data_IF_225231196648
#
_entry.id   IF_225231196648
#
_cell.length_a   1.000
_cell.length_b   1.000
_cell.length_c   1.000
_cell.angle_alpha   90.00
_cell.angle_beta   90.00
_cell.angle_gamma   90.00
#
_symmetry.space_group_name_H-M   'P 1'
#
loop_
_entity.id
_entity.type
_entity.pdbx_description
1 polymer ?
#
# COMPACT_ATOMS: atom_id res chain seq x y z
N UNK A 1 -7.36 -84.73 -24.03
CA UNK A 1 -6.93 -83.18 -23.83
C UNK A 1 -8.43 -82.66 -22.90
N UNK A 2 -8.68 -83.62 -21.56
CA UNK A 2 -9.50 -83.05 -20.57
C UNK A 2 -9.37 -81.23 -19.97
N UNK A 3 -10.06 -80.45 -20.39
CA UNK A 3 -10.16 -79.47 -19.65
C UNK A 3 -10.69 -79.86 -18.43
N UNK A 4 -9.76 -79.42 -17.06
CA UNK A 4 -10.02 -79.05 -15.61
C UNK A 4 -10.93 -77.82 -15.50
N UNK A 5 -12.05 -77.70 -15.32
CA UNK A 5 -13.09 -76.20 -15.13
C UNK A 5 -12.71 -76.00 -13.56
N UNK A 6 -12.21 -75.71 -13.16
CA UNK A 6 -12.04 -74.76 -12.05
C UNK A 6 -12.62 -74.37 -11.59
N UNK A 7 -13.51 -74.46 -10.18
CA UNK A 7 -14.44 -73.46 -9.34
C UNK A 7 -13.53 -72.76 -8.83
N UNK A 8 -14.33 -71.09 -8.71
CA UNK A 8 -13.57 -70.61 -7.35
C UNK A 8 -13.67 -70.30 -6.43
N UNK A 9 -12.46 -71.61 -5.77
CA UNK A 9 -12.75 -71.28 -4.02
C UNK A 9 -12.96 -70.15 -3.02
N UNK A 10 -14.37 -70.35 -2.67
CA UNK A 10 -15.11 -69.04 -1.72
C UNK A 10 -14.21 -69.08 -0.07
N UNK A 11 -13.84 -69.88 0.26
CA UNK A 11 -13.66 -70.23 1.52
C UNK A 11 -12.81 -69.58 2.12
N UNK A 12 -11.74 -68.80 2.03
CA UNK A 12 -10.34 -68.06 2.33
C UNK A 12 -11.01 -66.49 2.58
N UNK A 13 -11.96 -66.07 1.52
CA UNK A 13 -12.52 -64.43 1.34
C UNK A 13 -13.64 -64.33 0.88
N UNK A 14 -14.78 -64.06 1.40
CA UNK A 14 -15.86 -63.71 0.56
C UNK A 14 -16.05 -62.82 -0.57
N UNK A 15 -16.29 -62.87 -1.85
CA UNK A 15 -16.15 -62.02 -2.94
C UNK A 15 -17.03 -61.08 -2.37
N UNK A 16 -18.10 -60.97 -1.94
CA UNK A 16 -19.37 -59.98 -1.73
C UNK A 16 -18.67 -59.09 -0.54
N UNK A 17 -17.98 -59.56 0.42
CA UNK A 17 -17.38 -58.25 1.41
C UNK A 17 -16.20 -57.63 0.85
N UNK A 18 -15.49 -58.21 -0.18
CA UNK A 18 -14.40 -57.64 -0.65
C UNK A 18 -15.13 -56.83 -1.42
N UNK A 19 -15.96 -56.85 -2.33
CA UNK A 19 -16.38 -55.83 -3.01
C UNK A 19 -17.24 -54.89 -2.41
N UNK A 20 -17.94 -54.75 -1.10
CA UNK A 20 -18.66 -53.94 -0.62
C UNK A 20 -17.85 -53.12 0.41
N UNK A 21 -16.25 -53.85 0.96
CA UNK A 21 -15.33 -52.77 1.33
C UNK A 21 -14.94 -52.15 0.28
N UNK A 22 -14.00 -52.29 -0.80
CA UNK A 22 -14.02 -51.98 -1.86
C UNK A 22 -14.88 -50.87 -2.18
N UNK A 23 -16.34 -50.93 -2.46
CA UNK A 23 -17.15 -49.92 -2.83
C UNK A 23 -17.30 -48.45 -1.60
N UNK A 24 -17.14 -48.96 -0.28
CA UNK A 24 -17.36 -48.51 0.58
C UNK A 24 -15.82 -46.96 0.88
N UNK A 25 -15.12 -47.85 0.62
CA UNK A 25 -13.44 -47.10 0.42
C UNK A 25 -14.25 -45.88 -0.53
N UNK A 26 -14.00 -46.62 -1.89
CA UNK A 26 -14.49 -45.26 -2.71
C UNK A 26 -15.20 -44.37 -2.42
N UNK A 27 -16.57 -44.66 -1.84
CA UNK A 27 -17.59 -43.54 -1.79
C UNK A 27 -16.76 -42.77 -0.41
N UNK A 28 -16.46 -42.80 0.83
CA UNK A 28 -15.81 -42.47 1.43
C UNK A 28 -14.80 -41.57 1.14
N UNK A 29 -13.39 -41.94 0.23
CA UNK A 29 -12.86 -41.09 -0.49
C UNK A 29 -13.71 -39.91 -0.89
N UNK A 30 -14.48 -40.53 -2.28
CA UNK A 30 -15.29 -38.97 -3.07
C UNK A 30 -16.28 -38.32 -2.31
N UNK A 31 -16.66 -38.88 -0.82
CA UNK A 31 -17.21 -37.74 -0.60
C UNK A 31 -16.30 -37.35 0.71
N UNK A 32 -15.21 -37.55 1.10
CA UNK A 32 -13.85 -36.71 1.37
C UNK A 32 -13.62 -35.69 0.68
N UNK A 33 -13.64 -35.84 -0.56
CA UNK A 33 -12.84 -35.03 -1.92
C UNK A 33 -13.98 -33.97 -2.02
N UNK A 34 -15.42 -34.34 -1.90
CA UNK A 34 -16.65 -33.48 -1.86
C UNK A 34 -16.38 -32.47 -1.10
N UNK A 35 -16.68 -33.15 0.21
CA UNK A 35 -16.12 -31.70 1.13
C UNK A 35 -15.02 -31.18 1.39
N UNK A 36 -13.68 -31.84 1.01
CA UNK A 36 -12.49 -30.85 0.72
C UNK A 36 -13.30 -29.61 -0.50
N UNK A 37 -13.74 -30.06 -1.63
CA UNK A 37 -14.34 -29.20 -2.29
C UNK A 37 -15.17 -27.98 -1.80
N UNK A 38 -16.03 -28.34 -1.46
CA UNK A 38 -17.61 -27.32 -0.44
C UNK A 38 -16.67 -26.60 0.55
N UNK A 39 -15.45 -27.18 1.41
CA UNK A 39 -15.44 -26.35 2.25
C UNK A 39 -13.81 -25.58 1.82
N UNK A 40 -13.11 -26.06 0.92
CA UNK A 40 -12.14 -25.11 0.40
C UNK A 40 -12.63 -24.96 -0.87
N UNK A 41 -12.93 -24.04 -1.13
CA UNK A 41 -12.77 -23.89 -2.58
C UNK A 41 -11.63 -24.03 -2.93
N UNK A 42 -11.22 -25.47 -3.72
CA UNK A 42 -10.00 -25.71 -4.55
C UNK A 42 -10.06 -24.91 -6.12
N UNK A 43 -9.54 -23.96 -5.98
CA UNK A 43 -9.18 -23.20 -7.44
C UNK A 43 -8.12 -23.65 -7.55
N UNK A 44 -7.62 -24.11 -8.26
CA UNK A 44 -6.10 -24.93 -8.99
C UNK A 44 -5.50 -23.32 -8.97
N UNK A 45 -4.25 -23.09 -8.15
CA UNK A 45 -3.61 -21.66 -8.06
C UNK A 45 -2.72 -21.59 -9.34
N UNK A 46 -2.30 -22.80 -10.16
CA UNK A 46 -1.89 -22.43 -11.46
C UNK A 46 -1.90 -22.31 -12.60
N UNK A 47 -3.74 -21.60 -12.72
CA UNK A 47 -4.14 -20.51 -13.24
C UNK A 47 -3.65 -19.49 -13.10
N UNK A 48 -3.35 -18.41 -14.42
CA UNK A 48 -3.01 -17.12 -14.47
C UNK A 48 -4.61 -16.59 -13.64
N UNK A 49 -4.11 -16.14 -12.31
CA UNK A 49 -5.02 -15.31 -11.82
C UNK A 49 -5.46 -14.24 -12.42
N UNK A 50 -6.58 -14.12 -13.06
CA UNK A 50 -7.10 -12.81 -13.79
C UNK A 50 -6.83 -11.95 -12.70
N UNK A 51 -6.21 -10.39 -13.05
CA UNK A 51 -6.10 -9.27 -12.61
C UNK A 51 -7.54 -9.02 -12.49
N UNK A 52 -8.48 -9.75 -11.75
CA UNK A 52 -9.31 -9.32 -10.87
C UNK A 52 -8.92 -8.05 -9.44
N UNK A 53 -8.08 -7.15 -9.87
CA UNK A 53 -7.59 -6.36 -9.06
C UNK A 53 -8.31 -6.05 -8.17
N UNK A 54 -7.97 -6.68 -6.86
CA UNK A 54 -8.77 -6.00 -5.46
C UNK A 54 -8.54 -4.40 -5.87
N UNK A 55 -9.79 -3.91 -6.28
CA UNK A 55 -9.51 -2.28 -5.76
C UNK A 55 -9.03 -1.71 -4.64
N UNK A 56 -9.18 -2.88 -3.63
CA UNK A 56 -8.85 -1.97 -2.40
C UNK A 56 -7.28 -2.58 -2.00
N UNK A 57 -6.65 -3.29 -2.94
CA UNK A 57 -5.24 -3.84 -2.71
C UNK A 57 -4.76 -2.69 -3.23
N UNK A 58 -3.33 -1.77 -2.67
CA UNK A 58 -2.60 -1.15 -2.94
C UNK A 58 -1.65 -1.34 -3.97
N UNK A 59 -1.90 -1.06 -5.51
CA UNK A 59 -0.78 -1.27 -6.88
C UNK A 59 0.31 -1.23 -6.02
N UNK A 60 0.86 -2.17 -6.38
CA UNK A 60 2.90 -1.96 -6.23
C UNK A 60 3.09 -1.18 -7.41
N UNK A 61 3.89 -0.27 -6.67
CA UNK A 61 5.05 0.43 -7.55
C UNK A 61 6.07 -0.15 -8.63
N UNK A 62 5.45 0.32 -10.15
CA UNK A 62 6.14 -0.81 -11.04
C UNK A 62 7.59 -0.47 -11.10
N UNK A 63 8.24 0.87 -10.70
CA UNK A 63 9.33 1.11 -10.42
C UNK A 63 10.00 1.52 -9.82
N UNK A 64 10.05 1.43 -8.33
CA UNK A 64 10.40 2.41 -7.33
C UNK A 64 11.60 3.23 -7.40
N UNK A 65 12.48 2.09 -8.09
CA UNK A 65 13.96 2.81 -8.25
C UNK A 65 14.02 3.89 -9.21
N UNK A 66 13.48 3.72 -10.27
CA UNK A 66 13.59 4.68 -11.06
C UNK A 66 12.57 5.93 -10.43
N UNK A 67 11.43 5.66 -10.20
CA UNK A 67 10.92 7.29 -9.09
C UNK A 67 11.66 7.69 -8.03
N UNK A 68 12.31 6.81 -7.34
CA UNK A 68 13.16 7.65 -6.32
C UNK A 68 14.50 8.11 -6.57
N UNK A 69 14.98 7.46 -7.68
CA UNK A 69 15.93 8.59 -8.95
C UNK A 69 15.56 9.58 -9.52
N UNK A 70 14.02 10.11 -10.10
CA UNK A 70 13.76 11.22 -10.15
C UNK A 70 13.09 12.20 -9.27
N UNK A 71 12.93 11.77 -7.99
CA UNK A 71 12.43 12.37 -7.51
C UNK A 71 13.52 13.06 -6.71
N UNK A 72 14.83 12.17 -6.35
CA UNK A 72 15.94 13.18 -5.76
C UNK A 72 16.15 14.10 -6.55
N UNK A 73 16.57 13.56 -7.98
CA UNK A 73 17.17 14.77 -9.06
C UNK A 73 15.99 15.89 -8.93
N UNK A 74 14.65 16.22 -8.60
CA UNK A 74 14.12 17.20 -8.74
C UNK A 74 13.74 17.88 -7.21
N UNK A 75 13.92 17.01 -6.19
CA UNK A 75 14.93 17.99 -4.98
C UNK A 75 15.90 18.93 -5.10
N UNK A 76 17.28 18.31 -5.73
CA UNK A 76 17.86 18.83 -6.20
C UNK A 76 18.19 19.73 -6.78
N UNK A 77 17.08 19.95 -7.45
CA UNK A 77 16.95 21.03 -8.91
C UNK A 77 16.53 22.15 -7.89
N UNK A 78 15.43 21.19 -6.50
CA UNK A 78 14.28 22.98 -6.36
C UNK A 78 15.46 23.44 -5.23
N UNK A 79 16.63 22.89 -4.62
CA UNK A 79 17.23 23.26 -3.93
C UNK A 79 18.51 24.59 -4.07
N UNK A 80 18.56 23.82 -5.57
CA UNK A 80 19.66 24.45 -6.09
C UNK A 80 19.30 25.79 -7.31
N UNK A 81 18.05 26.10 -7.42
CA UNK A 81 17.40 27.04 -8.54
C UNK A 81 16.32 27.99 -7.53
N UNK A 82 16.64 29.49 -7.76
CA UNK A 82 15.63 30.68 -7.91
C UNK A 82 14.08 29.55 -8.15
N UNK A 83 12.82 30.28 -6.97
CA UNK A 83 11.80 30.06 -7.44
C UNK A 83 10.86 31.23 -6.52
N UNK A 84 9.50 31.32 -6.76
CA UNK A 84 8.42 31.62 -5.90
C UNK A 84 7.90 30.53 -5.57
N UNK A 85 7.60 30.40 -3.84
CA UNK A 85 6.30 29.56 -3.41
C UNK A 85 5.16 30.02 -3.03
N UNK A 86 5.15 31.42 -3.15
CA UNK A 86 3.76 31.65 -3.42
C UNK A 86 4.42 33.05 -4.11
N UNK A 87 3.52 34.01 -5.28
CA UNK A 87 4.06 34.79 -5.61
C UNK A 87 3.11 36.05 -5.26
N UNK A 88 2.03 35.81 -4.40
CA UNK A 88 0.58 36.39 -4.07
C UNK A 88 1.11 36.68 -2.18
N UNK A 89 1.99 35.95 -1.89
CA UNK A 89 2.70 36.57 -0.57
C UNK A 89 4.14 36.78 -0.25
N UNK A 90 4.89 37.10 -1.39
CA UNK A 90 5.84 37.57 -1.56
C UNK A 90 6.95 36.76 -1.52
N UNK A 91 6.84 35.05 -1.16
CA UNK A 91 7.55 34.49 -0.81
C UNK A 91 8.39 33.90 -1.74
N UNK A 92 9.50 33.72 -2.26
CA UNK A 92 9.99 33.41 -2.96
C UNK A 92 11.49 32.47 -2.15
N UNK A 93 11.52 31.37 -2.73
CA UNK A 93 12.06 30.50 -2.61
C UNK A 93 14.15 30.60 -3.12
N UNK A 94 14.87 31.07 -2.65
CA UNK A 94 16.40 30.89 -3.11
C UNK A 94 17.49 29.62 -2.76
N UNK A 95 18.52 29.41 -3.80
CA UNK A 95 19.41 28.21 -3.82
C UNK A 95 19.96 28.07 -2.36
N UNK A 96 19.89 27.18 -1.39
CA UNK A 96 20.44 26.69 -0.32
C UNK A 96 21.70 27.36 0.19
N UNK A 97 22.90 27.01 -0.92
CA UNK A 97 23.68 27.84 -0.54
C UNK A 97 23.90 28.94 -0.29
N UNK A 98 23.06 30.00 -0.95
CA UNK A 98 22.84 31.43 -0.53
C UNK A 98 21.90 31.61 0.59
N UNK A 99 21.17 31.02 0.88
CA UNK A 99 20.60 30.96 2.04
C UNK A 99 21.34 30.39 3.20
N UNK A 100 22.45 29.90 3.61
CA UNK A 100 23.32 29.51 4.02
C UNK A 100 24.28 30.67 4.59
N UNK A 101 24.62 31.40 3.54
CA UNK A 101 25.58 32.12 3.61
C UNK A 101 25.04 33.45 3.96
N UNK A 102 23.47 33.73 3.55
CA UNK A 102 22.74 34.98 3.95
C UNK A 102 22.98 34.58 5.77
N UNK A 103 22.72 33.96 6.23
CA UNK A 103 22.79 33.56 7.21
C UNK A 103 23.73 33.85 8.27
N UNK A 104 24.91 33.23 7.76
CA UNK A 104 26.10 33.25 8.32
C UNK A 104 26.79 34.79 7.83
N UNK A 105 25.89 35.38 7.39
CA UNK A 105 26.36 36.73 7.11
C UNK A 105 25.82 38.20 7.73
N UNK A 106 24.54 38.14 8.16
CA UNK A 106 23.41 38.50 8.53
C UNK A 106 22.94 38.25 10.11
N UNK A 107 23.68 36.61 10.53
CA UNK A 107 22.70 35.93 11.68
C UNK A 107 21.51 35.72 11.73
N UNK A 108 20.92 35.19 12.40
CA UNK A 108 19.62 34.87 12.50
C UNK A 108 18.44 35.42 12.63
N UNK A 109 17.26 35.73 11.96
CA UNK A 109 16.01 36.72 12.07
C UNK A 109 15.93 36.53 13.39
N UNK A 110 15.24 37.61 14.03
CA UNK A 110 14.50 38.05 14.93
C UNK A 110 13.46 37.55 15.05
N UNK A 111 12.69 36.43 14.64
CA UNK A 111 11.00 35.83 14.65
C UNK A 111 10.68 36.40 16.06
N UNK A 112 10.99 36.95 16.66
CA UNK A 112 9.68 37.61 17.35
C UNK A 112 9.18 39.20 17.26
N UNK A 113 9.93 40.01 16.03
CA UNK A 113 9.53 41.00 15.34
C UNK A 113 8.64 40.43 13.80
N UNK A 114 7.38 40.29 13.62
CA UNK A 114 6.79 40.77 12.64
C UNK A 114 7.25 41.47 11.41
N UNK A 115 8.09 40.70 10.74
CA UNK A 115 8.53 41.65 9.48
C UNK A 115 7.45 42.45 8.88
N UNK A 116 8.03 43.50 8.29
CA UNK A 116 6.72 44.15 7.17
C UNK A 116 6.42 43.37 5.96
N UNK A 117 6.82 42.33 5.88
CA UNK A 117 5.99 41.38 4.69
C UNK A 117 6.04 39.94 5.15
N UNK A 118 5.74 39.67 6.25
CA UNK A 118 4.99 38.68 6.90
C UNK A 118 3.38 38.28 6.73
N UNK A 119 2.69 37.96 5.61
CA UNK A 119 1.40 37.63 5.53
C UNK A 119 0.62 37.61 7.10
N UNK A 120 -0.09 38.00 7.07
CA UNK A 120 -0.92 37.96 8.42
C UNK A 120 -0.65 36.97 9.54
N UNK A 121 -0.35 37.12 10.34
CA UNK A 121 0.05 35.88 11.43
C UNK A 121 -0.76 35.32 11.56
N UNK A 122 -2.35 35.43 10.86
CA UNK A 122 -3.28 34.19 10.99
C UNK A 122 -3.66 33.63 9.67
N UNK A 123 -2.53 34.07 8.86
CA UNK A 123 -2.70 32.98 7.49
C UNK A 123 -2.00 31.60 7.56
N UNK A 124 -3.20 30.72 7.79
CA UNK A 124 -2.78 28.97 8.00
C UNK A 124 -2.32 28.53 6.56
N UNK A 125 -3.01 29.07 5.30
CA UNK A 125 -2.86 28.76 4.13
C UNK A 125 -1.76 27.88 3.85
N UNK A 126 -0.27 28.37 3.66
CA UNK A 126 0.58 27.44 3.96
C UNK A 126 0.76 26.62 4.77
N UNK A 127 0.97 26.14 5.75
CA UNK A 127 0.82 25.35 7.23
C UNK A 127 -0.07 24.40 6.46
N UNK A 128 -1.75 24.70 6.00
CA UNK A 128 -2.52 23.81 5.86
C UNK A 128 -2.10 23.16 4.45
N UNK A 129 -1.14 23.15 3.65
CA UNK A 129 -1.05 22.92 2.71
C UNK A 129 0.05 22.27 1.91
N UNK A 130 1.22 22.71 2.80
CA UNK A 130 2.27 21.78 3.12
C UNK A 130 2.06 20.87 3.98
N UNK A 131 1.59 21.02 5.12
CA UNK A 131 1.18 19.61 6.32
C UNK A 131 -0.29 19.48 7.05
N UNK A 132 -1.48 19.28 6.31
CA UNK A 132 -3.15 19.06 6.94
C UNK A 132 -2.93 18.25 8.23
N UNK A 133 -2.72 17.35 8.29
CA UNK A 133 -2.67 16.47 9.08
C UNK A 133 -2.06 16.66 10.78
N UNK A 134 -1.75 17.81 10.59
CA UNK A 134 0.04 17.87 11.77
C UNK A 134 -1.06 18.96 12.94
N UNK A 135 -0.74 18.75 14.22
CA UNK A 135 -0.72 19.37 15.20
C UNK A 135 -1.11 21.28 15.17
N UNK A 136 0.33 20.97 14.34
CA UNK A 136 0.59 22.63 14.69
C UNK A 136 -0.45 23.19 13.15
N UNK A 137 -0.98 22.75 12.40
CA UNK A 137 -2.15 23.16 10.73
C UNK A 137 -3.30 23.01 12.19
N UNK A 138 -4.03 22.20 13.02
CA UNK A 138 -4.70 22.04 13.26
C UNK A 138 -4.92 23.34 15.05
N UNK A 139 -3.88 23.56 15.19
CA UNK A 139 -3.95 24.81 16.10
C UNK A 139 -3.66 25.84 15.52
N UNK A 140 -2.86 25.86 14.36
CA UNK A 140 -3.15 27.70 13.89
C UNK A 140 -4.86 27.63 13.54
N UNK A 141 -5.13 26.79 12.79
CA UNK A 141 -6.78 26.96 12.19
C UNK A 141 -7.63 27.85 13.95
N UNK A 142 -7.59 26.95 14.43
CA UNK A 142 -7.40 27.71 15.91
C UNK A 142 -7.81 28.63 16.40
N UNK A 143 -6.42 29.45 16.20
CA UNK A 143 -5.94 30.68 16.66
C UNK A 143 -6.82 31.52 15.71
N UNK A 144 -6.56 30.93 14.52
CA UNK A 144 -7.28 31.90 13.16
C UNK A 144 -8.73 32.52 13.06
N UNK A 145 -9.62 31.20 13.88
CA UNK A 145 -11.24 31.60 13.92
C UNK A 145 -11.33 32.44 15.29
N UNK A 146 -10.67 32.30 16.01
CA UNK A 146 -10.52 33.62 17.40
C UNK A 146 -10.42 34.79 17.38
N UNK A 147 -9.96 35.20 16.62
CA UNK A 147 -9.66 36.59 16.31
C UNK A 147 -10.64 37.64 15.55
N UNK A 148 -12.26 37.07 15.28
CA UNK A 148 -12.97 37.81 14.74
C UNK A 148 -14.49 37.87 15.10
N UNK A 149 -14.35 38.26 17.42
CA UNK A 149 -15.12 38.41 18.39
C UNK A 149 -14.57 40.01 18.81
#
# INVERSE_FOLDING_TARGET
>A
MAKAQRHPETRDVQPRVLLAFGGGLLVFLALAAIGMKLVFNTTPSWLPQSENANPAAPDLQSAPRQDLVNFRAEEDRQLKMLGWVDRNAGIARIPIDDAMWAVVSKGLPDWSQPGATASEPNDCNLLSAAAPRTPQAVKCQLQSGGAGR
#
